data_IF_934694183574
#
_entry.id   IF_934694183574
#
_cell.length_a   1.000
_cell.length_b   1.000
_cell.length_c   1.000
_cell.angle_alpha   90.00
_cell.angle_beta   90.00
_cell.angle_gamma   90.00
#
_symmetry.space_group_name_H-M   'P 1'
#
loop_
_entity.id
_entity.type
_entity.pdbx_description
1 polymer ?
#
# COMPACT_ATOMS: atom_id res chain seq x y z
N UNK A 1 -33.85 0.03 -12.83
CA UNK A 1 -35.68 0.62 -11.74
C UNK A 1 -36.80 -0.18 -13.11
N UNK A 2 -36.03 0.44 -14.45
CA UNK A 2 -37.65 -0.01 -15.94
C UNK A 2 -36.88 -1.31 -15.59
N UNK A 3 -35.83 -1.62 -15.81
CA UNK A 3 -35.28 -3.01 -16.32
C UNK A 3 -36.07 -4.49 -15.51
N UNK A 4 -35.96 -3.99 -14.75
CA UNK A 4 -36.67 -5.47 -13.29
C UNK A 4 -38.22 -4.77 -13.36
N UNK A 5 -39.21 -3.96 -13.88
CA UNK A 5 -40.46 -3.55 -14.15
C UNK A 5 -41.04 -4.56 -15.39
N UNK A 6 -39.85 -4.65 -16.40
CA UNK A 6 -40.44 -4.83 -17.81
C UNK A 6 -40.14 -6.37 -17.00
N UNK A 7 -39.01 -6.99 -16.99
CA UNK A 7 -38.82 -8.06 -16.21
C UNK A 7 -40.53 -8.88 -15.54
N UNK A 8 -40.35 -8.40 -14.43
CA UNK A 8 -41.72 -8.68 -13.81
C UNK A 8 -42.73 -8.25 -14.62
N UNK A 9 -43.08 -7.70 -15.84
CA UNK A 9 -43.95 -7.59 -16.53
C UNK A 9 -44.52 -8.95 -17.70
N UNK A 10 -42.94 -9.39 -18.16
CA UNK A 10 -43.04 -10.54 -18.68
C UNK A 10 -43.27 -11.94 -17.91
N UNK A 11 -42.48 -11.87 -16.54
CA UNK A 11 -43.01 -13.53 -16.16
C UNK A 11 -44.67 -13.40 -15.69
N UNK A 12 -45.14 -12.09 -15.18
CA UNK A 12 -46.49 -11.98 -15.07
C UNK A 12 -47.26 -12.62 -16.21
N UNK A 13 -47.10 -12.29 -17.63
CA UNK A 13 -47.63 -12.78 -18.68
C UNK A 13 -47.38 -14.33 -19.18
N UNK A 14 -46.07 -14.54 -18.86
CA UNK A 14 -46.20 -16.31 -19.18
C UNK A 14 -46.37 -16.85 -17.97
N UNK A 15 -47.06 -16.48 -16.70
CA UNK A 15 -47.73 -17.24 -15.85
C UNK A 15 -49.45 -16.92 -16.16
N UNK A 16 -50.20 -16.19 -16.67
CA UNK A 16 -51.19 -15.74 -17.12
C UNK A 16 -51.46 -16.45 -18.35
N UNK A 17 -50.26 -17.26 -19.18
CA UNK A 17 -50.29 -18.10 -20.47
C UNK A 17 -49.92 -19.17 -20.12
N UNK A 18 -49.78 -19.61 -19.53
CA UNK A 18 -49.59 -20.88 -18.91
C UNK A 18 -50.94 -21.12 -17.99
N UNK A 19 -51.29 -20.57 -17.32
CA UNK A 19 -52.73 -20.86 -16.61
C UNK A 19 -54.13 -20.59 -17.31
N UNK A 20 -53.61 -20.45 -18.53
CA UNK A 20 -55.04 -20.76 -19.96
C UNK A 20 -54.69 -22.09 -20.29
N UNK A 21 -53.31 -22.77 -20.69
CA UNK A 21 -53.64 -24.18 -21.16
C UNK A 21 -53.31 -25.53 -20.18
N UNK A 22 -53.03 -25.55 -18.73
CA UNK A 22 -52.43 -26.45 -18.20
C UNK A 22 -53.77 -26.17 -16.62
N UNK A 23 -54.05 -27.60 -16.15
CA UNK A 23 -55.22 -28.25 -15.53
C UNK A 23 -54.79 -26.93 -13.92
N UNK A 24 -55.86 -26.65 -13.03
CA UNK A 24 -55.46 -26.44 -12.00
C UNK A 24 -54.39 -26.65 -11.21
N UNK A 25 -54.39 -27.94 -10.85
CA UNK A 25 -53.39 -28.54 -10.26
C UNK A 25 -51.88 -28.87 -10.81
N UNK A 26 -52.18 -28.51 -12.06
CA UNK A 26 -50.68 -28.55 -12.76
C UNK A 26 -49.95 -27.32 -12.68
N UNK A 27 -50.94 -26.12 -12.77
CA UNK A 27 -50.36 -24.70 -12.94
C UNK A 27 -50.14 -24.24 -11.33
N UNK A 28 -51.06 -25.23 -10.37
CA UNK A 28 -50.54 -24.96 -8.82
C UNK A 28 -49.01 -25.68 -8.67
N UNK A 29 -48.82 -26.55 -8.73
CA UNK A 29 -47.45 -27.21 -9.06
C UNK A 29 -46.10 -27.24 -9.85
N UNK A 30 -46.55 -26.22 -10.96
CA UNK A 30 -45.27 -25.90 -11.36
C UNK A 30 -45.34 -24.13 -10.99
N UNK A 31 -46.09 -23.19 -10.93
CA UNK A 31 -45.88 -22.35 -9.91
C UNK A 31 -44.96 -22.85 -8.65
N UNK A 32 -45.29 -23.44 -8.11
CA UNK A 32 -44.50 -24.27 -6.87
C UNK A 32 -43.22 -24.69 -7.26
N UNK A 33 -42.99 -25.33 -8.27
CA UNK A 33 -41.69 -25.56 -8.65
C UNK A 33 -40.92 -24.55 -9.03
N UNK A 34 -41.36 -24.00 -10.06
CA UNK A 34 -40.53 -22.52 -10.06
C UNK A 34 -40.09 -21.09 -9.03
N UNK A 35 -41.36 -21.49 -8.26
CA UNK A 35 -40.96 -20.76 -6.72
C UNK A 35 -39.97 -21.54 -5.74
N UNK A 36 -39.67 -22.65 -5.49
CA UNK A 36 -38.83 -23.28 -5.11
C UNK A 36 -37.29 -23.36 -5.96
N UNK A 37 -37.47 -23.47 -6.91
CA UNK A 37 -36.18 -23.25 -7.84
C UNK A 37 -35.50 -22.01 -7.54
N UNK A 38 -36.61 -21.46 -7.44
CA UNK A 38 -35.66 -19.68 -7.54
C UNK A 38 -35.60 -19.56 -5.89
N UNK A 39 -36.44 -19.86 -5.08
CA UNK A 39 -36.06 -19.71 -3.91
C UNK A 39 -34.50 -20.44 -3.60
N UNK A 40 -34.19 -21.85 -4.12
CA UNK A 40 -33.00 -22.43 -3.53
C UNK A 40 -31.90 -21.59 -4.94
N UNK A 41 -31.99 -21.10 -5.66
CA UNK A 41 -31.36 -20.34 -6.19
C UNK A 41 -30.73 -19.00 -5.62
N UNK A 42 -31.60 -18.30 -5.57
CA UNK A 42 -31.58 -17.30 -4.52
C UNK A 42 -30.72 -17.36 -3.02
N UNK A 43 -31.38 -18.88 -2.53
CA UNK A 43 -30.03 -19.38 -0.88
C UNK A 43 -29.10 -19.26 -1.08
N UNK A 44 -28.48 -19.72 -2.80
CA UNK A 44 -27.02 -19.93 -3.09
C UNK A 44 -26.09 -19.16 -3.34
N UNK A 45 -26.79 -18.01 -4.11
CA UNK A 45 -26.41 -16.72 -3.96
C UNK A 45 -26.45 -15.96 -3.14
N UNK A 46 -27.36 -16.21 -2.26
CA UNK A 46 -27.03 -14.88 -0.53
C UNK A 46 -26.19 -15.71 0.22
N UNK A 47 -25.80 -17.13 -0.11
CA UNK A 47 -25.05 -17.76 0.44
C UNK A 47 -23.46 -17.16 0.08
N UNK A 48 -23.48 -17.51 -1.22
CA UNK A 48 -22.34 -16.52 -2.01
C UNK A 48 -21.76 -15.10 -1.71
N UNK A 49 -22.51 -14.16 -1.40
CA UNK A 49 -22.28 -13.22 -1.26
C UNK A 49 -22.32 -13.12 0.13
N UNK A 50 -22.71 -13.44 1.32
CA UNK A 50 -22.51 -13.69 2.69
C UNK A 50 -20.71 -13.67 2.81
N UNK A 51 -20.42 -14.71 2.02
CA UNK A 51 -19.29 -15.26 1.99
C UNK A 51 -17.94 -14.67 1.85
N UNK A 52 -18.52 -13.95 0.44
CA UNK A 52 -17.81 -12.73 -0.31
C UNK A 52 -17.67 -11.53 0.78
N UNK A 53 -19.04 -10.52 1.50
CA UNK A 53 -19.26 -10.04 2.19
C UNK A 53 -18.30 -9.69 3.24
N UNK A 54 -18.44 -11.26 4.06
CA UNK A 54 -17.01 -11.50 4.82
C UNK A 54 -15.82 -12.21 4.48
N UNK A 55 -15.42 -12.25 3.63
CA UNK A 55 -14.03 -12.05 3.16
C UNK A 55 -13.67 -10.37 2.50
N UNK A 56 -14.75 -9.63 2.54
CA UNK A 56 -14.20 -7.97 1.89
C UNK A 56 -14.30 -7.57 3.58
N UNK A 57 -15.50 -8.11 4.31
CA UNK A 57 -15.31 -7.09 5.60
C UNK A 57 -13.75 -7.69 6.82
N UNK A 58 -12.87 -8.70 5.92
CA UNK A 58 -11.84 -8.94 6.57
C UNK A 58 -11.88 -10.08 7.77
N UNK A 59 -13.21 -10.48 7.22
CA UNK A 59 -13.69 -12.16 8.26
C UNK A 59 -13.69 -11.81 9.82
N UNK A 60 -14.26 -12.56 10.20
CA UNK A 60 -14.38 -12.99 11.78
C UNK A 60 -12.71 -13.27 11.49
N UNK A 61 -11.42 -12.39 12.20
CA UNK A 61 -10.06 -12.98 12.34
C UNK A 61 -10.22 -14.53 13.13
N UNK A 62 -9.80 -14.97 12.04
CA UNK A 62 -9.38 -16.76 12.44
C UNK A 62 -10.45 -17.48 12.12
N UNK A 63 -11.91 -17.24 10.82
CA UNK A 63 -12.60 -18.66 10.90
C UNK A 63 -12.20 -19.59 9.81
N UNK A 64 -10.57 -19.13 9.88
CA UNK A 64 -9.94 -20.25 8.62
C UNK A 64 -9.08 -20.68 9.42
N UNK A 65 -8.52 -20.64 10.46
CA UNK A 65 -7.19 -20.02 11.29
C UNK A 65 -6.70 -21.70 11.21
N UNK A 66 -7.93 -22.46 11.63
CA UNK A 66 -7.01 -24.34 12.07
C UNK A 66 -6.95 -24.98 10.61
N UNK A 67 -7.12 -24.66 9.69
CA UNK A 67 -7.11 -24.84 8.07
C UNK A 67 -5.67 -24.67 7.36
N UNK A 68 -5.93 -22.90 7.84
CA UNK A 68 -4.95 -22.13 6.99
C UNK A 68 -3.60 -22.14 7.40
N UNK A 69 -3.52 -22.59 9.05
CA UNK A 69 -2.36 -22.37 9.67
C UNK A 69 -1.57 -23.61 9.04
N UNK A 70 -1.19 -24.86 8.90
CA UNK A 70 -1.11 -25.60 8.57
C UNK A 70 -0.44 -25.40 7.15
N UNK A 71 -1.06 -24.33 6.41
CA UNK A 71 -0.41 -23.90 4.82
C UNK A 71 0.32 -22.64 4.77
N UNK A 72 -0.03 -21.89 5.99
CA UNK A 72 0.53 -20.66 5.98
C UNK A 72 1.94 -20.60 6.86
N UNK A 73 1.79 -21.01 8.08
CA UNK A 73 2.83 -20.95 9.05
C UNK A 73 3.89 -22.70 8.82
N UNK A 74 5.15 -22.23 8.63
CA UNK A 74 5.94 -23.34 8.44
C UNK A 74 7.10 -22.83 9.37
N UNK A 75 7.41 -23.68 10.59
CA UNK A 75 7.98 -23.24 12.01
C UNK A 75 8.91 -24.66 11.62
N UNK A 76 10.50 -24.60 11.99
CA UNK A 76 11.26 -25.35 11.13
C UNK A 76 12.46 -24.62 12.38
N UNK A 77 11.82 -23.95 13.65
CA UNK A 77 12.91 -23.31 14.28
C UNK A 77 12.21 -24.45 15.60
N UNK A 78 13.22 -24.00 16.70
CA UNK A 78 13.57 -24.51 18.42
C UNK A 78 12.18 -23.77 19.11
N UNK A 79 11.61 -22.66 18.72
CA UNK A 79 10.40 -22.03 19.36
C UNK A 79 9.42 -22.40 19.01
N UNK A 80 8.74 -22.28 20.52
CA UNK A 80 7.30 -22.67 20.31
C UNK A 80 6.43 -21.28 20.44
N UNK A 81 5.47 -21.19 19.16
CA UNK A 81 4.49 -20.43 19.30
C UNK A 81 3.93 -20.34 20.29
N UNK A 82 2.81 -19.46 20.54
CA UNK A 82 1.45 -19.43 21.26
C UNK A 82 0.80 -19.11 20.04
N UNK A 83 -0.45 -19.24 20.71
CA UNK A 83 -1.59 -19.77 19.86
C UNK A 83 -2.21 -18.14 19.02
N UNK A 84 -2.01 -16.93 20.04
CA UNK A 84 -1.99 -15.41 19.60
C UNK A 84 -1.16 -15.33 18.63
N UNK A 85 0.25 -15.63 18.81
CA UNK A 85 1.32 -15.66 17.80
C UNK A 85 0.85 -16.23 16.39
N UNK A 86 0.68 -17.22 16.34
CA UNK A 86 0.42 -18.31 15.36
C UNK A 86 -1.47 -17.50 14.63
N UNK A 87 -1.91 -17.61 15.28
CA UNK A 87 -2.90 -15.99 14.51
C UNK A 87 -2.94 -14.98 13.97
N UNK A 88 -1.86 -14.75 14.60
CA UNK A 88 -1.60 -13.06 13.78
C UNK A 88 -0.35 -13.60 12.39
N UNK A 89 0.46 -14.47 12.88
CA UNK A 89 1.21 -14.23 11.53
C UNK A 89 0.38 -15.71 10.55
N UNK A 90 -0.78 -16.32 10.86
CA UNK A 90 -1.83 -16.72 10.10
C UNK A 90 -2.13 -15.67 8.78
N UNK A 91 -2.32 -14.35 9.40
CA UNK A 91 -2.96 -13.49 8.63
C UNK A 91 -2.13 -12.97 7.52
N UNK A 92 -0.78 -13.60 7.05
CA UNK A 92 0.25 -13.49 6.24
C UNK A 92 1.15 -12.60 5.77
N UNK A 93 1.83 -12.36 5.07
CA UNK A 93 3.07 -11.36 5.01
C UNK A 93 2.20 -9.73 4.38
N UNK A 94 0.96 -10.61 3.24
CA UNK A 94 0.52 -9.14 2.51
C UNK A 94 -0.47 -8.16 3.46
N UNK A 95 -0.35 -9.15 4.96
CA UNK A 95 -1.70 -8.16 5.58
C UNK A 95 -0.99 -6.68 6.35
N UNK A 96 -1.11 -5.88 5.94
CA UNK A 96 -1.16 -4.20 6.53
C UNK A 96 -1.49 -3.88 7.36
N UNK A 97 -0.91 -4.04 8.65
CA UNK A 97 -1.60 -3.05 9.96
C UNK A 97 -1.35 -1.74 9.36
N UNK A 98 -2.79 -1.16 10.06
CA UNK A 98 -3.26 -0.07 10.22
C UNK A 98 -2.59 0.42 11.09
N UNK A 99 -1.72 1.65 9.96
CA UNK A 99 -0.82 2.38 10.99
C UNK A 99 -1.20 3.85 10.88
N UNK A 100 -1.02 4.42 12.01
CA UNK A 100 -1.45 6.05 12.49
C UNK A 100 -0.32 6.55 11.38
N UNK A 101 -0.66 8.37 11.13
CA UNK A 101 0.00 9.09 10.34
C UNK A 101 0.84 10.01 11.79
N UNK A 102 1.92 9.01 11.44
CA UNK A 102 3.39 9.67 12.71
C UNK A 102 4.02 10.99 12.16
N UNK A 103 4.25 11.15 10.96
CA UNK A 103 4.67 12.52 10.13
C UNK A 103 3.90 13.07 9.55
N UNK A 104 3.11 13.94 10.08
CA UNK A 104 1.98 14.63 9.71
C UNK A 104 2.86 16.09 7.91
N UNK A 105 3.78 16.22 8.52
CA UNK A 105 4.96 16.84 7.58
C UNK A 105 5.07 16.42 5.84
N UNK A 106 5.23 14.98 6.24
CA UNK A 106 5.60 14.22 5.02
C UNK A 106 4.71 13.85 4.04
N UNK A 107 3.43 13.24 5.37
CA UNK A 107 2.09 13.36 4.65
C UNK A 107 1.45 14.89 3.82
N UNK A 108 1.15 15.97 4.13
CA UNK A 108 1.36 17.29 3.77
C UNK A 108 2.15 17.33 2.26
N UNK A 109 3.50 16.79 2.90
CA UNK A 109 4.24 17.00 1.78
C UNK A 109 3.88 16.47 0.20
N UNK A 110 3.63 14.93 0.71
CA UNK A 110 3.52 14.58 -0.57
C UNK A 110 1.77 14.46 -1.44
N UNK A 111 1.18 14.92 -0.08
CA UNK A 111 -0.22 15.33 -1.03
C UNK A 111 0.17 16.86 -1.66
N UNK A 112 0.77 17.64 -1.62
CA UNK A 112 0.89 18.62 -2.08
C UNK A 112 1.56 18.13 -3.51
N UNK A 113 2.23 17.61 -3.30
CA UNK A 113 3.44 16.98 -4.75
C UNK A 113 2.65 16.08 -5.69
N UNK A 114 1.18 15.42 -4.79
CA UNK A 114 0.55 15.23 -6.10
C UNK A 114 -0.60 15.73 -6.15
N UNK A 115 -1.13 16.74 -5.44
CA UNK A 115 -1.99 18.17 -6.36
C UNK A 115 -0.82 18.44 -7.66
N UNK A 116 0.17 18.92 -7.17
CA UNK A 116 1.22 19.97 -8.35
C UNK A 116 1.29 18.93 -9.78
N UNK A 117 1.15 17.84 -9.73
CA UNK A 117 0.84 16.43 -10.96
C UNK A 117 -0.72 17.18 -11.59
N UNK A 118 -1.32 17.78 -10.96
CA UNK A 118 -2.87 18.16 -11.70
C UNK A 118 -2.80 19.61 -11.81
N UNK A 119 -1.86 20.30 -11.55
CA UNK A 119 -1.76 21.81 -11.93
C UNK A 119 -1.82 22.00 -13.57
N UNK A 120 -1.12 21.10 -14.29
CA UNK A 120 -1.10 21.20 -15.80
C UNK A 120 -2.41 21.11 -16.57
N UNK A 121 -3.45 20.49 -15.78
CA UNK A 121 -4.24 20.18 -16.42
C UNK A 121 -5.53 20.48 -16.09
N UNK A 122 -5.31 21.86 -15.47
CA UNK A 122 -6.86 22.68 -14.91
C UNK A 122 -6.20 24.01 -14.97
N UNK A 123 -7.30 24.64 -14.89
CA UNK A 123 -7.35 26.15 -14.99
C UNK A 123 -6.77 26.57 -13.32
N UNK A 124 -5.93 28.04 -13.31
CA UNK A 124 -5.33 27.94 -11.82
C UNK A 124 -6.71 28.40 -10.56
N UNK A 125 -7.62 29.08 -11.66
CA UNK A 125 -8.59 28.92 -10.09
C UNK A 125 -9.37 27.88 -9.48
N UNK A 126 -9.01 26.73 -10.74
CA UNK A 126 -10.04 25.30 -9.88
C UNK A 126 -8.75 24.89 -9.39
N UNK A 127 -7.30 24.36 -9.86
CA UNK A 127 -6.57 24.11 -9.15
C UNK A 127 -6.00 24.65 -7.38
N UNK A 128 -6.42 26.11 -7.48
CA UNK A 128 -6.45 26.89 -6.26
C UNK A 128 -7.29 26.01 -5.63
N UNK A 129 -8.91 26.17 -5.76
CA UNK A 129 -9.98 25.15 -4.80
C UNK A 129 -9.67 23.95 -4.78
N UNK A 130 -9.33 22.87 -5.51
CA UNK A 130 -8.82 22.09 -5.13
C UNK A 130 -7.71 21.58 -4.47
N UNK A 131 -6.70 22.50 -3.91
CA UNK A 131 -5.60 22.47 -3.71
C UNK A 131 -5.71 22.85 -1.75
N UNK A 132 -7.15 23.59 -1.85
CA UNK A 132 -8.04 24.06 -0.94
C UNK A 132 -8.35 22.66 0.35
N UNK A 133 -9.39 22.20 -0.81
CA UNK A 133 -10.11 21.40 -0.42
C UNK A 133 -9.22 20.20 -0.31
N UNK A 134 -8.21 19.59 -0.97
CA UNK A 134 -7.25 18.61 -0.20
C UNK A 134 -6.25 18.98 0.94
N UNK A 135 -5.79 20.31 1.19
CA UNK A 135 -5.43 20.74 2.62
C UNK A 135 -6.79 20.37 3.85
N UNK A 136 -8.11 20.88 3.49
CA UNK A 136 -8.98 21.01 4.40
C UNK A 136 -9.35 19.60 4.65
N UNK A 137 -9.20 18.90 3.95
CA UNK A 137 -9.56 17.16 4.02
C UNK A 137 -8.15 16.56 4.67
N UNK A 138 -6.78 16.93 4.10
CA UNK A 138 -6.23 16.52 5.33
C UNK A 138 -5.97 16.89 6.26
N UNK A 139 -5.96 18.52 6.85
CA UNK A 139 -6.45 18.60 8.60
C UNK A 139 -7.08 17.95 9.11
N UNK A 140 -8.72 18.00 8.42
CA UNK A 140 -9.56 17.28 9.20
C UNK A 140 -9.14 15.50 9.11
N UNK A 141 -8.38 15.01 8.22
CA UNK A 141 -7.95 13.39 8.67
C UNK A 141 -6.95 13.50 9.70
N UNK A 142 -6.25 14.37 9.41
CA UNK A 142 -5.02 14.58 10.75
C UNK A 142 -5.54 14.95 11.92
N UNK A 143 -6.65 15.65 12.31
CA UNK A 143 -6.92 15.80 13.70
C UNK A 143 -7.87 14.47 14.05
N UNK A 144 -8.38 13.36 12.99
CA UNK A 144 -9.21 12.74 13.70
C UNK A 144 -8.52 11.34 13.72
N UNK A 145 -7.01 11.46 12.94
CA UNK A 145 -6.16 10.19 13.06
C UNK A 145 -5.50 9.90 14.27
N UNK A 146 -5.01 11.71 14.93
CA UNK A 146 -3.65 11.51 16.21
C UNK A 146 -4.18 10.05 17.27
N UNK A 147 -5.52 10.09 17.35
CA UNK A 147 -5.90 9.16 18.52
C UNK A 147 -7.04 7.93 18.32
N UNK A 148 -6.84 7.64 16.76
CA UNK A 148 -7.52 6.53 16.49
C UNK A 148 -6.63 5.18 17.21
N UNK A 149 -7.21 4.41 17.78
CA UNK A 149 -6.97 3.26 17.65
C UNK A 149 -6.83 2.03 16.81
N UNK A 150 -5.49 1.81 16.67
CA UNK A 150 -5.12 0.25 15.11
C UNK A 150 -6.59 -0.33 15.58
N UNK A 151 -7.43 -0.41 14.15
CA UNK A 151 -8.86 -1.34 14.68
C UNK A 151 -8.37 -2.75 14.28
N UNK A 152 -7.39 -3.23 13.41
CA UNK A 152 -7.59 -4.31 12.42
C UNK A 152 -6.62 -5.29 13.58
N UNK A 153 -6.11 -5.19 14.70
CA UNK A 153 -5.72 -5.85 15.48
C UNK A 153 -6.18 -5.56 16.92
N UNK A 154 -5.85 -6.82 17.74
CA UNK A 154 -6.43 -6.70 19.05
C UNK A 154 -5.51 -6.15 19.88
N UNK A 155 -5.36 -6.38 21.15
CA UNK A 155 -4.71 -5.99 21.95
C UNK A 155 -3.38 -6.84 22.21
N UNK A 156 -4.10 -8.02 22.29
CA UNK A 156 -3.23 -8.90 22.54
C UNK A 156 -2.28 -9.43 21.10
N UNK A 157 -2.95 -9.51 20.09
CA UNK A 157 -2.02 -9.87 18.54
C UNK A 157 -1.01 -8.64 18.52
N UNK A 158 -1.21 -7.45 19.06
CA UNK A 158 -0.28 -6.16 18.95
C UNK A 158 0.91 -6.34 20.04
N UNK A 159 0.89 -6.76 21.48
CA UNK A 159 1.59 -7.42 22.42
C UNK A 159 2.29 -9.10 21.79
N UNK A 160 1.73 -10.04 21.19
CA UNK A 160 2.22 -10.87 20.22
C UNK A 160 3.21 -10.56 18.80
N UNK A 161 2.89 -9.74 18.36
CA UNK A 161 4.21 -8.97 17.51
C UNK A 161 4.98 -8.41 17.81
N UNK A 162 4.46 -7.03 19.15
CA UNK A 162 5.93 -6.67 19.78
C UNK A 162 6.77 -7.71 20.33
N UNK A 163 6.12 -9.05 20.67
CA UNK A 163 7.27 -10.37 21.41
C UNK A 163 7.85 -10.74 20.38
N UNK A 164 7.40 -11.51 19.17
CA UNK A 164 8.10 -12.27 17.92
C UNK A 164 8.89 -11.07 17.71
N UNK A 165 9.05 -9.24 17.77
CA UNK A 165 9.88 -8.59 17.01
C UNK A 165 11.27 -8.64 17.77
N UNK A 166 10.77 -8.40 19.08
CA UNK A 166 12.07 -8.53 20.18
C UNK A 166 12.51 -9.99 20.75
N UNK A 167 12.08 -10.88 20.23
CA UNK A 167 12.72 -12.24 20.25
C UNK A 167 13.68 -12.26 18.64
N UNK A 168 15.46 -12.35 19.68
CA UNK A 168 16.75 -12.61 18.80
C UNK A 168 16.78 -13.48 18.44
N UNK A 169 16.12 -14.92 19.03
CA UNK A 169 16.27 -16.15 18.79
C UNK A 169 16.16 -16.71 17.22
N UNK A 170 15.10 -16.05 16.98
CA UNK A 170 14.27 -16.64 15.39
C UNK A 170 14.81 -15.83 14.35
N UNK A 171 14.21 -16.07 13.22
CA UNK A 171 13.90 -15.48 12.22
C UNK A 171 13.03 -15.65 11.59
N UNK A 172 12.29 -14.62 10.79
CA UNK A 172 10.79 -14.66 10.34
C UNK A 172 10.94 -14.45 8.99
N UNK A 173 11.10 -14.92 7.82
CA UNK A 173 11.14 -14.51 6.79
C UNK A 173 9.67 -15.33 5.71
N UNK A 174 9.69 -14.48 4.72
CA UNK A 174 8.74 -14.66 3.49
C UNK A 174 9.12 -15.93 2.79
N UNK A 175 8.36 -17.46 2.68
CA UNK A 175 8.63 -18.40 1.78
C UNK A 175 8.97 -18.14 0.42
N UNK A 176 9.41 -18.76 -0.54
CA UNK A 176 9.69 -18.35 -1.74
C UNK A 176 8.53 -18.27 -2.68
N UNK A 177 7.50 -18.96 -2.06
CA UNK A 177 6.37 -19.36 -3.01
C UNK A 177 5.04 -18.83 -2.01
N UNK A 178 3.91 -18.26 -2.45
CA UNK A 178 3.01 -17.63 -1.72
C UNK A 178 3.23 -16.98 -0.58
N UNK A 179 1.97 -16.51 0.31
CA UNK A 179 2.04 -15.58 1.74
C UNK A 179 2.30 -16.19 2.87
N UNK A 180 3.16 -17.63 2.61
CA UNK A 180 3.89 -18.37 3.73
C UNK A 180 4.68 -17.75 4.36
N UNK A 181 5.19 -17.81 5.33
CA UNK A 181 5.65 -17.71 6.73
C UNK A 181 6.87 -18.82 7.15
N UNK A 182 8.34 -18.30 6.99
CA UNK A 182 8.99 -19.38 7.68
C UNK A 182 9.72 -18.81 9.17
N UNK A 183 9.64 -19.61 10.35
CA UNK A 183 10.51 -19.32 10.75
C UNK A 183 11.44 -20.65 11.46
N UNK A 184 12.35 -19.71 11.56
CA UNK A 184 13.56 -20.52 11.78
C UNK A 184 14.62 -20.08 13.04
N UNK A 185 15.72 -20.77 13.59
CA UNK A 185 16.49 -20.48 14.67
C UNK A 185 17.63 -19.21 14.17
N UNK A 186 18.26 -18.44 14.51
CA UNK A 186 18.98 -17.41 14.32
C UNK A 186 19.98 -18.32 13.92
N UNK A 187 20.98 -18.80 14.71
CA UNK A 187 21.82 -19.53 14.73
C UNK A 187 22.17 -20.56 12.91
N UNK A 188 21.02 -21.40 13.17
CA UNK A 188 20.61 -22.41 11.82
C UNK A 188 20.86 -21.72 10.68
N UNK A 189 20.19 -20.26 10.54
CA UNK A 189 19.87 -19.18 10.02
C UNK A 189 21.15 -19.03 9.15
N UNK A 190 22.19 -18.23 10.36
CA UNK A 190 23.13 -17.42 10.07
C UNK A 190 24.16 -18.26 9.23
N UNK A 191 24.39 -19.16 10.07
CA UNK A 191 25.31 -20.60 9.81
C UNK A 191 24.90 -20.62 8.24
N UNK A 192 23.85 -20.89 7.81
CA UNK A 192 23.15 -21.49 6.30
C UNK A 192 23.37 -20.37 5.04
N UNK A 193 23.34 -19.05 6.01
CA UNK A 193 23.42 -18.16 4.49
C UNK A 193 25.37 -17.67 4.84
N UNK A 194 26.06 -17.81 5.61
CA UNK A 194 27.38 -18.15 5.63
C UNK A 194 28.13 -19.38 5.19
N UNK A 195 27.34 -20.35 5.12
CA UNK A 195 27.96 -22.02 3.89
C UNK A 195 27.44 -21.45 2.41
N UNK A 196 26.36 -20.37 1.95
CA UNK A 196 25.93 -20.32 0.43
C UNK A 196 27.15 -19.20 0.28
N UNK A 197 27.22 -18.13 1.36
CA UNK A 197 28.31 -17.14 1.02
C UNK A 197 29.68 -17.77 0.81
N UNK A 198 29.87 -18.90 1.18
CA UNK A 198 31.44 -19.30 1.20
C UNK A 198 31.62 -20.49 -0.17
N UNK A 199 29.93 -20.69 -0.86
CA UNK A 199 30.29 -20.94 -2.18
C UNK A 199 30.75 -20.86 -3.01
N UNK A 200 31.67 -21.43 -3.97
CA UNK A 200 31.65 -20.80 -4.99
C UNK A 200 31.48 -20.05 -6.16
N UNK A 201 29.65 -19.53 -5.99
CA UNK A 201 28.97 -18.49 -6.95
C UNK A 201 29.25 -17.08 -6.56
N UNK A 202 29.99 -17.35 -4.99
CA UNK A 202 30.43 -15.65 -4.91
C UNK A 202 32.12 -15.60 -4.74
N UNK A 203 32.25 -14.77 -5.04
CA UNK A 203 33.39 -13.80 -5.15
C UNK A 203 34.10 -12.81 -4.02
N UNK A 204 34.99 -12.94 -3.09
CA UNK A 204 35.26 -11.99 -2.70
C UNK A 204 35.90 -10.89 -2.94
N UNK A 205 35.07 -9.16 -2.83
CA UNK A 205 35.69 -8.43 -3.72
C UNK A 205 37.08 -7.64 -2.82
N UNK A 206 38.00 -7.52 -3.19
CA UNK A 206 39.36 -7.13 -2.57
C UNK A 206 39.57 -5.23 -2.83
N UNK A 207 38.65 -4.90 -3.66
CA UNK A 207 38.31 -3.60 -4.03
C UNK A 207 37.40 -3.07 -4.30
N UNK A 208 36.98 -2.22 -3.26
CA UNK A 208 35.23 -1.34 -3.86
C UNK A 208 35.67 -0.39 -4.69
N UNK A 209 36.33 -0.49 -5.91
CA UNK A 209 36.48 0.96 -7.11
C UNK A 209 35.54 0.41 -7.80
N UNK A 210 34.83 -0.33 -8.24
CA UNK A 210 33.83 -0.71 -9.17
C UNK A 210 32.49 0.10 -8.49
N UNK A 211 32.02 -0.01 -6.90
CA UNK A 211 31.28 1.11 -5.57
C UNK A 211 31.68 2.09 -6.28
N UNK A 212 32.58 2.73 -6.04
CA UNK A 212 33.28 3.77 -5.89
C UNK A 212 32.72 4.73 -7.26
N UNK A 213 32.93 4.18 -8.18
CA UNK A 213 32.48 4.71 -9.82
C UNK A 213 31.11 4.96 -9.80
N UNK A 214 30.84 3.62 -9.54
CA UNK A 214 29.53 3.85 -9.58
C UNK A 214 28.53 5.21 -8.36
N UNK A 215 29.22 4.80 -7.21
CA UNK A 215 28.86 6.01 -6.64
C UNK A 215 28.99 7.21 -6.60
N UNK A 216 30.63 7.58 -7.32
CA UNK A 216 30.66 9.20 -7.77
C UNK A 216 29.57 9.24 -8.90
N UNK A 217 29.07 8.23 -9.76
CA UNK A 217 28.53 9.01 -10.72
C UNK A 217 26.98 8.65 -10.75
N UNK A 218 26.38 7.97 -9.41
CA UNK A 218 25.43 8.31 -8.52
C UNK A 218 25.25 9.64 -8.11
N UNK A 219 26.63 9.95 -7.62
CA UNK A 219 26.25 11.27 -6.51
C UNK A 219 26.02 12.72 -7.77
N UNK A 220 27.43 11.97 -8.48
CA UNK A 220 27.14 13.60 -9.91
C UNK A 220 25.52 13.51 -10.52
N UNK A 221 24.97 12.69 -10.65
CA UNK A 221 23.53 12.34 -10.94
C UNK A 221 22.31 13.13 -10.33
N UNK A 222 22.46 12.77 -8.90
CA UNK A 222 21.71 13.49 -7.98
C UNK A 222 22.35 14.94 -7.70
N UNK A 223 23.23 15.44 -8.11
CA UNK A 223 24.03 16.90 -8.25
C UNK A 223 23.31 17.57 -9.05
N UNK A 224 23.34 16.69 -10.31
CA UNK A 224 22.51 17.70 -11.18
C UNK A 224 21.26 17.67 -10.90
N UNK A 225 20.62 16.63 -10.47
CA UNK A 225 18.50 16.96 -10.20
C UNK A 225 18.68 17.98 -9.53
N UNK A 226 19.74 18.23 -8.10
CA UNK A 226 19.64 19.29 -7.54
C UNK A 226 19.48 20.70 -8.31
N UNK A 227 20.67 20.77 -8.80
CA UNK A 227 20.91 22.05 -9.76
C UNK A 227 19.65 22.46 -10.23
N UNK A 228 19.08 21.52 -11.49
CA UNK A 228 18.06 21.68 -12.26
C UNK A 228 16.90 22.12 -11.32
N UNK A 229 16.60 21.65 -10.26
CA UNK A 229 15.91 21.90 -9.01
C UNK A 229 16.21 23.68 -8.65
N UNK A 230 17.16 23.86 -8.39
CA UNK A 230 17.51 25.14 -8.01
C UNK A 230 17.96 26.44 -8.91
N UNK A 231 17.92 26.20 -10.20
CA UNK A 231 18.14 27.08 -11.00
C UNK A 231 16.74 26.64 -12.07
N UNK A 232 15.68 26.78 -11.58
CA UNK A 232 14.48 26.61 -12.82
C UNK A 232 14.67 27.60 -14.43
N UNK A 233 14.98 27.18 -15.25
CA UNK A 233 14.72 28.11 -16.73
C UNK A 233 14.02 29.47 -17.05
N UNK A 234 14.63 30.61 -16.73
CA UNK A 234 14.65 31.85 -16.92
C UNK A 234 14.13 31.94 -18.10
N UNK A 235 12.35 31.99 -17.53
CA UNK A 235 11.11 32.24 -18.76
C UNK A 235 11.67 33.77 -20.01
N UNK A 236 11.62 33.31 -20.78
CA UNK A 236 12.10 34.03 -22.33
C UNK A 236 11.54 35.59 -22.01
N UNK A 237 10.75 35.99 -21.09
CA UNK A 237 10.90 37.79 -20.70
C UNK A 237 11.87 38.21 -20.36
N UNK A 238 12.83 37.44 -19.56
CA UNK A 238 13.76 38.67 -18.83
C UNK A 238 15.09 38.68 -19.83
N UNK A 239 15.17 38.20 -20.75
CA UNK A 239 15.98 38.38 -22.30
C UNK A 239 15.64 39.62 -22.89
N UNK A 240 14.83 40.19 -23.12
CA UNK A 240 14.61 41.38 -23.74
C UNK A 240 14.66 42.94 -22.88
N UNK A 241 14.59 42.93 -21.72
CA UNK A 241 14.88 44.01 -20.64
C UNK A 241 15.58 44.33 -20.46
N UNK A 242 17.20 43.86 -21.15
CA UNK A 242 18.90 43.61 -20.55
C UNK A 242 19.65 44.15 -21.79
N UNK A 243 18.69 44.40 -23.26
CA UNK A 243 19.23 44.94 -24.41
C UNK A 243 18.65 46.68 -24.38
N UNK A 244 18.02 47.05 -23.53
CA UNK A 244 18.06 48.57 -23.90
C UNK A 244 18.02 49.67 -22.23
N UNK A 245 19.41 49.44 -21.81
CA UNK A 245 20.20 50.95 -21.32
C UNK A 245 21.43 50.71 -20.78
N UNK A 246 22.16 51.08 -21.60
CA UNK A 246 23.74 51.37 -21.18
C UNK A 246 23.35 53.31 -21.32
N UNK A 247 23.81 54.05 -20.53
CA UNK A 247 25.42 54.52 -20.80
C UNK A 247 26.06 54.28 -19.01
N UNK A 248 27.23 55.14 -19.37
CA UNK A 248 28.58 55.50 -18.53
C UNK A 248 29.06 54.86 -17.13
N UNK A 249 29.95 54.38 -17.07
CA UNK A 249 31.41 54.69 -16.77
C UNK A 249 31.21 55.18 -14.84
N UNK A 250 31.54 54.45 -14.18
CA UNK A 250 32.42 54.95 -13.19
C UNK A 250 32.88 53.72 -12.31
N UNK A 251 34.57 53.52 -12.01
CA UNK A 251 35.16 53.22 -10.99
C UNK A 251 34.35 52.25 -9.73
N UNK A 252 35.73 50.99 -9.79
CA UNK A 252 35.98 50.63 -8.06
C UNK A 252 35.69 49.33 -7.75
N UNK A 253 36.50 48.89 -6.82
CA UNK A 253 35.93 47.95 -5.52
C UNK A 253 36.01 46.71 -5.40
N UNK A 254 36.65 45.55 -5.71
CA UNK A 254 36.97 44.52 -4.18
C UNK A 254 35.34 43.76 -3.77
N UNK A 255 35.56 42.65 -3.94
CA UNK A 255 35.61 41.78 -2.40
C UNK A 255 35.40 39.83 -3.21
N UNK A 256 36.34 39.44 -2.07
CA UNK A 256 35.93 37.84 -1.79
C UNK A 256 35.88 37.39 -1.05
N UNK A 257 35.52 35.59 -1.50
CA UNK A 257 34.95 34.60 -0.05
C UNK A 257 33.74 34.49 -0.37
N UNK A 258 33.41 33.24 0.16
CA UNK A 258 33.74 32.06 1.06
C UNK A 258 33.21 30.87 0.34
N UNK A 259 33.69 29.37 0.07
CA UNK A 259 33.22 28.45 -0.24
C UNK A 259 33.19 28.21 1.12
N UNK A 260 31.88 27.28 1.39
CA UNK A 260 31.44 26.23 2.95
C UNK A 260 31.50 24.87 2.23
N UNK A 261 31.66 24.19 2.92
CA UNK A 261 31.58 22.51 2.32
C UNK A 261 30.33 21.73 3.27
N UNK A 262 29.82 21.30 2.97
CA UNK A 262 28.60 20.97 3.65
C UNK A 262 29.45 18.80 4.21
N UNK A 263 29.66 18.72 4.93
CA UNK A 263 30.18 17.10 5.84
C UNK A 263 28.85 16.61 5.72
N UNK A 264 28.79 15.15 5.54
CA UNK A 264 27.67 14.72 5.90
C UNK A 264 28.13 13.89 7.28
N UNK A 265 27.53 13.52 8.35
CA UNK A 265 27.68 13.34 9.60
C UNK A 265 27.93 11.85 9.52
N UNK A 266 28.38 10.93 10.44
CA UNK A 266 28.39 10.16 10.91
C UNK A 266 28.05 9.52 11.95
N UNK A 267 27.00 8.96 12.15
CA UNK A 267 26.36 8.82 13.81
C UNK A 267 27.87 7.74 14.27
N UNK A 268 27.81 7.79 15.68
CA UNK A 268 28.48 6.58 16.40
C UNK A 268 27.40 6.80 17.88
N UNK A 269 28.06 5.47 18.85
CA UNK A 269 28.01 4.23 18.48
C UNK A 269 26.61 3.17 18.86
#
# INVERSE_FOLDING_TARGET
RCTLLAELKQITSILTELEKHLSSIDYSNVKKFCFNSASKVHREIMKIHKNKLEKLNGGPIGQNYEEMKSKLIHNISSYTLTQTEERLLCRGWDFCIEDNIKNFLDFETDLELNAMKIQSHCHESVFNLICRKIHNASQQLMSTSKHKKIRNLSDEELVALKSLKSNKSIVICKADKGNSIVILDREIYMKKAEEILKGEQFQLLNNDKCHRERETELNKYIFSLVKDVNNPPKTKQQQQQQQQHTPTKNKKTTASTTTSKFTCFQSPP
#
